data_IF_681332901854
#
_entry.id   IF_681332901854
#
_cell.length_a   1.000
_cell.length_b   1.000
_cell.length_c   1.000
_cell.angle_alpha   90.00
_cell.angle_beta   90.00
_cell.angle_gamma   90.00
#
_symmetry.space_group_name_H-M   'P 1'
#
loop_
_entity.id
_entity.type
_entity.pdbx_description
1 polymer ?
#
# COMPACT_ATOMS: atom_id res chain seq x y z
N UNK A 1 17.55 -10.92 22.74
CA UNK A 1 16.48 -9.85 22.97
C UNK A 1 15.22 -9.68 21.99
N UNK A 2 14.20 -10.12 22.83
CA UNK A 2 13.10 -9.60 21.76
C UNK A 2 12.61 -8.10 21.19
N UNK A 3 11.94 -8.16 20.49
CA UNK A 3 11.57 -7.12 19.74
C UNK A 3 10.52 -6.00 20.34
N UNK A 4 9.67 -5.11 20.75
CA UNK A 4 8.83 -4.33 21.10
C UNK A 4 7.81 -4.90 20.33
N UNK A 5 6.91 -5.67 21.31
CA UNK A 5 5.35 -6.36 20.38
C UNK A 5 4.65 -5.07 19.57
N UNK A 6 3.81 -5.73 19.03
CA UNK A 6 2.94 -4.63 18.45
C UNK A 6 1.74 -4.30 19.16
N UNK A 7 1.49 -4.11 20.25
CA UNK A 7 0.50 -3.58 21.24
C UNK A 7 1.16 -2.53 22.21
N UNK A 8 2.44 -2.81 22.49
CA UNK A 8 2.99 -1.72 23.13
C UNK A 8 4.14 -0.95 22.49
N UNK A 9 4.09 -0.82 21.14
CA UNK A 9 4.59 -0.21 20.50
C UNK A 9 3.33 0.85 20.05
N UNK A 10 1.71 0.90 20.09
CA UNK A 10 1.09 1.25 19.84
C UNK A 10 0.42 1.93 21.28
N UNK A 11 1.00 1.67 22.53
CA UNK A 11 0.65 2.20 23.31
C UNK A 11 1.77 2.90 23.92
N UNK A 12 3.09 2.87 23.55
CA UNK A 12 4.34 3.78 23.76
C UNK A 12 4.11 5.14 23.13
N UNK A 13 3.65 4.99 21.79
CA UNK A 13 3.00 6.21 20.73
C UNK A 13 1.89 6.43 19.98
N UNK A 14 0.72 6.28 20.84
CA UNK A 14 -1.06 6.52 20.62
C UNK A 14 -0.97 7.42 19.56
N UNK A 15 -0.20 8.42 19.50
CA UNK A 15 -0.27 9.18 17.94
C UNK A 15 0.47 8.74 17.25
N UNK A 16 1.30 7.69 16.65
CA UNK A 16 1.67 7.15 15.68
C UNK A 16 0.60 6.45 14.76
N UNK A 17 -0.25 5.54 15.69
CA UNK A 17 -1.41 5.12 14.89
C UNK A 17 -2.68 6.02 14.54
N UNK A 18 -3.07 6.75 15.35
CA UNK A 18 -4.03 8.01 14.83
C UNK A 18 -3.62 8.97 14.12
N UNK A 19 -2.69 9.50 13.54
CA UNK A 19 -1.90 9.96 13.09
C UNK A 19 -1.77 9.49 11.09
N UNK A 20 -1.39 8.02 11.53
CA UNK A 20 -1.29 7.41 9.83
C UNK A 20 -2.96 6.77 9.69
N UNK A 21 -3.25 6.46 10.52
CA UNK A 21 -4.90 6.27 10.30
C UNK A 21 -5.82 6.87 9.72
N UNK A 22 -5.77 8.36 10.70
CA UNK A 22 -6.44 9.65 10.06
C UNK A 22 -5.98 10.33 8.81
N UNK A 23 -4.84 10.15 8.35
CA UNK A 23 -4.47 10.37 7.01
C UNK A 23 -4.57 9.84 5.79
N UNK A 24 -4.26 8.34 5.76
CA UNK A 24 -4.86 6.90 5.64
C UNK A 24 -6.33 7.15 5.05
N UNK A 25 -7.11 7.37 5.97
CA UNK A 25 -8.53 7.14 5.97
C UNK A 25 -9.12 8.21 5.00
N UNK A 26 -9.11 9.56 5.64
CA UNK A 26 -8.84 10.66 4.79
C UNK A 26 -8.37 10.77 3.28
N UNK A 27 -7.35 10.12 2.55
CA UNK A 27 -6.94 10.21 1.72
C UNK A 27 -8.00 8.91 0.88
N UNK A 28 -8.02 8.01 1.45
CA UNK A 28 -9.25 6.95 1.12
C UNK A 28 -10.59 7.22 0.87
N UNK A 29 -10.89 8.22 1.15
CA UNK A 29 -12.38 8.77 0.80
C UNK A 29 -12.31 9.25 -0.40
N UNK A 30 -10.98 9.55 -0.75
CA UNK A 30 -11.06 10.52 -2.12
C UNK A 30 -10.81 9.36 -3.55
N UNK A 31 -10.06 8.49 -2.90
CA UNK A 31 -9.29 7.23 -4.04
C UNK A 31 -10.54 6.43 -3.90
N UNK A 32 -11.00 5.52 -4.79
CA UNK A 32 -11.65 4.31 -5.13
C UNK A 32 -11.06 3.13 -4.20
N UNK A 33 -11.91 2.40 -3.42
CA UNK A 33 -11.41 1.10 -2.11
C UNK A 33 -10.99 0.37 -3.13
N UNK A 34 -11.20 -0.42 -4.29
CA UNK A 34 -10.41 -1.49 -4.68
C UNK A 34 -8.84 -0.96 -5.28
N UNK A 35 -9.24 -0.05 -5.57
CA UNK A 35 -7.77 0.73 -5.82
C UNK A 35 -6.90 1.24 -4.73
N UNK A 36 -7.60 1.07 -3.57
CA UNK A 36 -6.46 1.60 -2.52
C UNK A 36 -5.94 0.22 -1.97
N UNK A 37 -7.04 -0.84 -1.94
CA UNK A 37 -6.79 -2.47 -1.63
C UNK A 37 -5.50 -2.86 -2.29
N UNK A 38 -5.50 -2.53 -3.76
CA UNK A 38 -3.81 -2.75 -5.18
C UNK A 38 -2.70 -1.70 -4.63
N UNK A 39 -2.87 -0.88 -3.94
CA UNK A 39 -2.17 -0.05 -3.56
C UNK A 39 -0.99 -0.67 -2.45
N UNK A 40 -2.10 -0.91 -1.41
CA UNK A 40 -1.74 -1.65 -0.28
C UNK A 40 -0.88 -2.55 -0.37
N UNK A 41 -1.46 -3.64 -0.74
CA UNK A 41 -1.08 -4.76 -1.18
C UNK A 41 0.41 -4.53 -1.66
N UNK A 42 0.41 -3.94 -3.00
CA UNK A 42 1.39 -3.95 -3.68
C UNK A 42 2.88 -2.99 -2.69
N UNK A 43 2.45 -2.00 -2.35
CA UNK A 43 3.55 -1.33 -1.91
C UNK A 43 3.97 -2.61 -0.44
N UNK A 44 3.37 -3.37 0.07
CA UNK A 44 3.66 -4.69 0.98
C UNK A 44 4.41 -5.63 0.64
N UNK A 45 4.31 -6.20 -0.61
CA UNK A 45 4.82 -6.40 -1.70
C UNK A 45 6.53 -6.22 -1.59
N UNK A 46 6.53 -4.51 -2.29
CA UNK A 46 7.64 -3.90 -2.79
C UNK A 46 8.73 -3.91 -1.14
N UNK A 47 8.52 -3.68 -0.51
CA UNK A 47 9.02 -3.84 0.76
C UNK A 47 9.16 -4.87 1.45
N UNK A 48 8.31 -6.33 1.50
CA UNK A 48 8.31 -7.39 1.75
C UNK A 48 8.12 -7.40 3.20
N UNK A 49 6.68 -7.23 3.19
CA UNK A 49 6.06 -7.04 5.04
C UNK A 49 5.34 -8.12 4.29
N UNK A 50 5.54 -9.00 5.27
CA UNK A 50 4.54 -10.37 5.31
C UNK A 50 3.49 -10.12 5.94
N UNK A 51 3.42 -9.51 7.24
CA UNK A 51 2.58 -9.27 8.25
C UNK A 51 1.17 -8.41 7.40
N UNK A 52 1.77 -7.07 6.44
CA UNK A 52 1.02 -6.50 5.71
C UNK A 52 0.19 -7.12 4.18
N UNK A 53 1.40 -7.78 3.68
CA UNK A 53 0.80 -8.39 2.67
C UNK A 53 -0.22 -9.20 3.02
N UNK A 54 -0.11 -10.25 3.87
CA UNK A 54 -1.31 -11.29 4.61
C UNK A 54 -2.40 -10.35 4.95
N UNK A 55 -2.51 -9.00 5.85
CA UNK A 55 -3.49 -8.34 6.32
C UNK A 55 -4.29 -7.74 4.72
N UNK A 56 -3.58 -7.32 3.91
CA UNK A 56 -4.22 -6.13 3.05
C UNK A 56 -4.30 -7.61 2.11
N UNK A 57 -4.11 -8.40 1.08
CA UNK A 57 -4.91 -9.31 0.96
C UNK A 57 -6.47 -9.96 1.48
N UNK A 58 -6.31 -10.23 2.75
CA UNK A 58 -7.35 -10.68 3.20
C UNK A 58 -8.30 -9.47 3.32
N UNK A 59 -8.53 -8.50 3.46
CA UNK A 59 -9.02 -7.10 3.32
C UNK A 59 -9.59 -6.71 1.76
N UNK A 60 -8.88 -7.41 0.96
CA UNK A 60 -9.20 -7.04 -0.40
C UNK A 60 -9.70 -7.97 -1.08
N UNK A 61 -9.81 -9.25 -0.26
CA UNK A 61 -10.71 -10.30 -0.77
C UNK A 61 -12.19 -10.31 0.05
N UNK A 62 -12.03 -10.22 1.59
CA UNK A 62 -13.24 -9.37 1.83
C UNK A 62 -14.13 -8.66 1.08
N UNK A 63 -13.61 -7.57 0.25
CA UNK A 63 -14.13 -5.71 -0.07
C UNK A 63 -14.64 -6.54 -1.43
N UNK A 64 -14.33 -7.92 -2.29
CA UNK A 64 -14.87 -7.97 -3.64
C UNK A 64 -13.59 -8.24 -4.65
N UNK A 65 -12.22 -7.68 -4.03
CA UNK A 65 -11.65 -8.57 -5.17
C UNK A 65 -11.04 -9.60 -5.86
N UNK A 66 -10.91 -9.95 -6.88
CA UNK A 66 -10.69 -10.93 -7.78
C UNK A 66 -9.41 -11.66 -7.15
N UNK A 67 -9.36 -12.92 -6.66
CA UNK A 67 -8.21 -13.57 -6.47
C UNK A 67 -6.91 -13.37 -7.41
N UNK A 68 -7.69 -13.73 -8.77
CA UNK A 68 -6.77 -14.00 -9.95
C UNK A 68 -6.07 -12.85 -10.16
N UNK A 69 -6.41 -11.45 -9.59
CA UNK A 69 -6.10 -10.35 -9.47
C UNK A 69 -4.86 -9.72 -8.46
N UNK A 70 -5.06 -10.65 -7.50
CA UNK A 70 -4.43 -10.40 -6.46
C UNK A 70 -3.29 -11.16 -6.36
N UNK A 71 -3.20 -12.62 -7.40
CA UNK A 71 -2.00 -13.98 -7.33
C UNK A 71 -1.39 -12.84 -8.80
N UNK A 72 -1.54 -11.90 -9.53
CA UNK A 72 -0.89 -11.52 -10.45
C UNK A 72 0.12 -10.25 -10.05
N UNK A 73 -0.52 -9.25 -8.82
CA UNK A 73 -0.17 -7.99 -8.66
C UNK A 73 1.16 -7.57 -8.94
N UNK A 74 2.01 -8.58 -8.16
CA UNK A 74 3.64 -8.39 -8.22
C UNK A 74 4.17 -8.46 -9.77
N UNK A 75 3.19 -9.08 -11.01
CA UNK A 75 3.74 -9.27 -12.14
C UNK A 75 3.01 -8.49 -13.31
N UNK A 76 1.99 -7.05 -12.25
CA UNK A 76 0.82 -6.63 -13.06
C UNK A 76 1.01 -5.44 -14.13
N UNK A 77 2.34 -5.93 -14.44
CA UNK A 77 2.93 -4.74 -16.09
C UNK A 77 2.46 -5.93 -17.04
N UNK A 78 2.39 -7.18 -17.13
CA UNK A 78 2.70 -8.48 -17.71
C UNK A 78 1.31 -8.77 -18.24
N UNK A 79 0.00 -8.46 -17.45
CA UNK A 79 -0.85 -9.25 -18.03
C UNK A 79 -2.12 -7.69 -18.15
N UNK A 80 -3.05 -8.30 -19.02
CA UNK A 80 -4.21 -6.99 -19.16
C UNK A 80 -5.13 -6.99 -17.90
N UNK A 81 -5.03 -7.84 -16.70
CA UNK A 81 -6.12 -7.60 -16.10
C UNK A 81 -6.49 -5.87 -15.05
N UNK A 82 -5.44 -4.93 -15.46
CA UNK A 82 -5.53 -3.78 -14.72
C UNK A 82 -5.87 -2.69 -15.73
N UNK A 83 -6.66 -1.94 -15.09
CA UNK A 83 -7.15 -0.45 -16.39
C UNK A 83 -5.86 0.49 -16.41
N UNK A 84 -5.87 1.35 -17.11
CA UNK A 84 -4.74 2.33 -17.24
C UNK A 84 -4.97 3.19 -15.97
N UNK A 85 -5.77 3.10 -15.26
CA UNK A 85 -5.85 4.31 -13.83
C UNK A 85 -5.11 3.63 -12.75
N UNK A 86 -5.46 2.01 -12.94
CA UNK A 86 -5.08 1.19 -11.43
C UNK A 86 -3.48 1.32 -11.90
N UNK A 87 -2.82 0.98 -13.94
CA UNK A 87 -1.58 0.93 -13.89
C UNK A 87 -0.97 2.17 -13.69
N UNK A 88 -1.71 3.21 -13.62
CA UNK A 88 -0.82 4.97 -13.35
C UNK A 88 -0.49 4.72 -11.70
N UNK A 89 -1.09 4.36 -11.06
CA UNK A 89 -0.93 4.29 -9.77
C UNK A 89 -0.20 3.24 -9.23
N UNK A 90 0.01 2.50 -9.77
CA UNK A 90 0.87 1.19 -9.08
C UNK A 90 2.03 1.48 -9.69
N UNK A 91 2.49 2.02 -11.12
CA UNK A 91 3.63 2.69 -11.03
C UNK A 91 4.06 3.41 -10.65
N UNK A 92 3.09 5.11 -10.36
CA UNK A 92 3.36 6.03 -9.26
C UNK A 92 4.01 5.22 -7.76
N UNK A 93 3.03 4.23 -7.32
CA UNK A 93 3.36 3.39 -5.93
C UNK A 93 4.40 2.78 -5.91
N UNK A 94 5.02 2.38 -7.34
CA UNK A 94 6.34 1.83 -7.45
C UNK A 94 7.77 3.05 -7.67
N UNK A 95 7.35 3.65 -8.45
CA UNK A 95 8.17 4.93 -8.28
C UNK A 95 8.35 5.72 -6.95
N UNK A 96 7.23 6.40 -5.95
CA UNK A 96 7.45 6.83 -4.55
C UNK A 96 8.69 5.60 -3.64
N UNK A 97 7.76 4.26 -3.77
CA UNK A 97 8.39 3.02 -2.89
C UNK A 97 9.97 2.94 -2.57
N UNK A 98 10.55 2.93 -4.15
CA UNK A 98 11.66 2.77 -4.42
C UNK A 98 12.29 3.77 -4.91
N UNK A 99 12.19 4.90 -4.58
CA UNK A 99 13.29 6.04 -4.14
C UNK A 99 14.70 6.06 -4.06
N UNK A 100 14.83 5.35 -2.65
CA UNK A 100 16.24 5.15 -2.43
C UNK A 100 17.56 4.91 -3.49
N UNK A 101 16.63 3.94 -4.34
CA UNK A 101 17.08 3.17 -5.46
C UNK A 101 17.10 3.38 -6.55
N UNK A 102 15.73 4.14 -7.02
CA UNK A 102 15.49 4.51 -8.14
C UNK A 102 15.54 6.14 -8.41
N UNK A 103 15.64 6.46 -9.47
CA UNK A 103 15.29 8.16 -10.03
C UNK A 103 13.61 8.28 -10.24
N UNK A 104 13.06 9.26 -9.64
CA UNK A 104 11.97 9.48 -10.33
C UNK A 104 12.00 9.82 -11.19
N UNK A 105 11.27 9.12 -12.56
CA UNK A 105 11.16 9.50 -13.91
C UNK A 105 9.71 10.85 -14.57
N UNK A 106 10.09 11.45 -14.95
CA UNK A 106 8.60 12.85 -15.65
C UNK A 106 8.48 11.62 -16.39
N UNK A 107 8.42 10.73 -16.75
CA UNK A 107 7.40 9.78 -17.83
C UNK A 107 6.21 9.39 -16.58
N UNK A 108 6.70 8.47 -15.59
CA UNK A 108 6.05 8.12 -14.62
C UNK A 108 4.72 9.06 -14.32
N UNK A 109 5.02 10.40 -14.10
CA UNK A 109 4.36 11.93 -13.01
C UNK A 109 3.56 12.41 -14.73
N UNK A 110 4.20 12.27 -15.95
CA UNK A 110 3.29 12.67 -16.71
C UNK A 110 1.68 11.77 -17.26
N UNK A 111 2.39 10.36 -17.03
CA UNK A 111 0.85 8.96 -17.51
C UNK A 111 0.18 9.57 -16.36
N UNK A 112 0.59 9.72 -14.67
CA UNK A 112 0.05 9.50 -13.51
C UNK A 112 -1.39 10.91 -13.75
N UNK A 113 -1.11 12.38 -14.28
CA UNK A 113 -1.71 13.01 -14.56
C UNK A 113 -2.62 13.16 -15.71
N UNK A 114 -2.29 11.53 -16.58
CA UNK A 114 -3.55 11.71 -17.67
C UNK A 114 -4.93 10.77 -16.76
N UNK A 115 -4.41 10.25 -15.72
CA UNK A 115 -5.91 9.33 -15.18
C UNK A 115 -6.06 10.13 -13.89
N UNK A 116 -5.50 10.88 -13.31
CA UNK A 116 -5.81 11.49 -12.05
C UNK A 116 -5.79 13.18 -12.12
N UNK A 117 -6.85 13.53 -11.32
CA UNK A 117 -6.86 15.25 -10.60
C UNK A 117 -5.67 15.60 -9.75
N UNK A 118 -5.56 16.58 -9.67
CA UNK A 118 -4.47 17.09 -8.83
C UNK A 118 -4.64 16.96 -7.21
N UNK A 119 -5.87 16.95 -6.67
CA UNK A 119 -6.59 16.57 -5.82
C UNK A 119 -6.43 14.80 -5.41
N UNK A 120 -7.19 14.05 -6.69
CA UNK A 120 -6.11 12.56 -6.08
C UNK A 120 -4.58 12.00 -6.30
N UNK A 121 -4.17 12.94 -7.24
CA UNK A 121 -2.82 12.70 -6.96
C UNK A 121 -1.92 12.78 -5.86
N UNK A 122 -2.38 14.12 -4.94
CA UNK A 122 -1.86 14.12 -3.92
C UNK A 122 -2.76 13.10 -2.84
N UNK A 123 -3.79 12.56 -3.12
CA UNK A 123 -4.31 11.75 -2.19
C UNK A 123 -3.69 10.23 -2.16
N UNK A 124 -3.24 10.32 -3.45
CA UNK A 124 -2.69 8.76 -3.90
C UNK A 124 -1.47 8.83 -2.96
N UNK A 125 -0.71 9.71 -3.08
CA UNK A 125 0.54 9.85 -2.74
C UNK A 125 0.16 10.19 -1.13
N UNK A 126 -0.33 10.42 -0.24
CA UNK A 126 -0.52 10.40 1.13
C UNK A 126 -0.97 8.92 1.38
N UNK A 127 -1.72 8.20 0.23
CA UNK A 127 -1.67 6.53 0.78
C UNK A 127 -0.53 5.74 0.76
N UNK A 128 0.40 6.43 -0.57
CA UNK A 128 1.21 4.99 -0.88
C UNK A 128 2.33 5.44 0.55
N UNK A 129 2.28 7.28 0.82
CA UNK A 129 3.66 7.71 1.98
C UNK A 129 3.14 6.83 3.57
N UNK A 130 1.88 6.81 3.88
CA UNK A 130 1.55 6.13 5.28
C UNK A 130 1.47 4.34 4.83
N UNK A 131 1.63 4.00 4.10
CA UNK A 131 1.49 2.33 3.90
C UNK A 131 3.11 2.08 3.84
N UNK A 132 3.82 2.84 3.03
CA UNK A 132 5.17 2.94 3.44
C UNK A 132 5.58 2.99 5.08
N UNK A 133 4.69 3.86 5.25
CA UNK A 133 5.65 4.49 6.80
C UNK A 133 4.66 2.81 7.54
N UNK A 134 3.71 2.44 7.69
CA UNK A 134 3.33 1.22 8.49
C UNK A 134 3.92 -0.14 8.09
N UNK A 135 5.32 -0.34 6.93
CA UNK A 135 5.53 -1.58 6.66
C UNK A 135 6.85 -1.23 7.51
N UNK A 136 7.35 0.05 7.35
CA UNK A 136 8.57 0.10 8.03
C UNK A 136 8.54 -0.10 9.64
N UNK A 137 6.96 0.19 10.09
CA UNK A 137 7.00 -0.03 11.52
C UNK A 137 7.06 -1.82 11.53
N UNK A 138 5.84 -2.40 10.49
CA UNK A 138 5.77 -3.38 11.26
C UNK A 138 6.96 -4.21 10.67
N UNK A 139 7.82 -4.27 10.07
CA UNK A 139 8.96 -4.97 9.55
C UNK A 139 10.20 -3.99 10.65
N UNK A 140 10.45 -3.39 11.00
CA UNK A 140 11.20 -2.69 12.14
C UNK A 140 10.96 -3.68 13.46
N UNK A 141 9.02 -3.71 14.08
CA UNK A 141 9.63 -4.30 15.60
C UNK A 141 8.77 -6.15 14.78
N UNK A 142 8.84 -6.43 14.07
CA UNK A 142 8.87 -7.38 13.07
C UNK A 142 7.19 -8.57 13.73
N UNK A 143 6.01 -7.76 13.47
CA UNK A 143 4.85 -7.77 13.40
C UNK A 143 4.76 -9.06 12.68
N UNK A 144 4.20 -10.30 13.34
CA UNK A 144 3.60 -11.76 13.20
C UNK A 144 2.35 -11.90 12.74
N UNK A 145 2.14 -12.45 11.61
CA UNK A 145 0.62 -12.97 11.04
C UNK A 145 0.78 -14.43 11.82
N UNK A 146 -0.47 -15.02 12.47
CA UNK A 146 -0.95 -16.40 12.44
C UNK A 146 -2.05 -16.97 11.12
N UNK A 147 -1.68 -18.08 10.76
CA UNK A 147 -2.37 -18.34 9.70
C UNK A 147 -3.94 -18.81 10.66
N UNK A 148 -4.95 -18.31 9.95
CA UNK A 148 -6.00 -18.86 10.90
C UNK A 148 -6.22 -20.41 10.43
N UNK A 149 -6.50 -21.05 11.31
CA UNK A 149 -7.13 -22.23 11.70
C UNK A 149 -8.30 -22.21 10.51
N UNK A 150 -8.54 -23.42 9.39
CA UNK A 150 -9.86 -23.59 8.58
C UNK A 150 -11.10 -23.94 9.35
#
# INVERSE_FOLDING_TARGET
MSRIDRNDVYKLQPTLVTALTNLGDAAGQVIEAPLVHLLHLRISQLNGCAFCQHMHAAEARRDGEQQQRLDVLAAWQETGFFSARERAALRWAEALTLLPSQQLSDTVYNELITQFSQQEIVNLSAIIVTMNAWNRIALGFQFQSSLMAD
#
